data_IF_785464031207
#
_entry.id   IF_785464031207
#
_cell.length_a   1.000
_cell.length_b   1.000
_cell.length_c   1.000
_cell.angle_alpha   90.00
_cell.angle_beta   90.00
_cell.angle_gamma   90.00
#
_symmetry.space_group_name_H-M   'P 1'
#
loop_
_entity.id
_entity.type
_entity.pdbx_description
1 polymer ?
#
# COMPACT_ATOMS: atom_id res chain seq x y z
N UNK A 1 -6.85 12.98 21.72
CA UNK A 1 -6.56 12.95 20.07
C UNK A 1 -6.68 11.30 19.73
N UNK A 2 -7.22 10.51 19.05
CA UNK A 2 -7.19 9.75 18.46
C UNK A 2 -6.39 9.77 16.98
N UNK A 3 -5.30 9.39 17.12
CA UNK A 3 -4.04 9.76 15.28
C UNK A 3 -4.66 8.75 14.55
N UNK A 4 -5.84 8.91 13.75
CA UNK A 4 -6.16 7.35 12.78
C UNK A 4 -5.82 8.20 11.22
N UNK A 5 -4.43 8.30 11.07
CA UNK A 5 -3.98 8.18 9.59
C UNK A 5 -4.87 7.27 8.65
N UNK A 6 -5.43 7.85 7.82
CA UNK A 6 -6.20 7.13 6.82
C UNK A 6 -5.93 7.84 5.54
N UNK A 7 -5.38 6.55 4.36
CA UNK A 7 -5.09 6.54 3.39
C UNK A 7 -6.05 6.27 2.09
N UNK A 8 -5.92 6.31 0.98
CA UNK A 8 -6.70 5.52 -0.04
C UNK A 8 -5.40 4.71 -0.80
N UNK A 9 -6.19 3.78 -1.10
CA UNK A 9 -5.57 2.98 -2.61
C UNK A 9 -4.72 3.61 -3.78
N UNK A 10 -4.81 5.19 -4.35
CA UNK A 10 -4.81 5.52 -5.09
C UNK A 10 -3.86 6.66 -4.74
N UNK A 11 -3.60 7.36 -3.71
CA UNK A 11 -3.04 7.91 -3.12
C UNK A 11 -1.42 7.46 -2.29
N UNK A 12 -1.43 5.72 -1.86
CA UNK A 12 -0.58 4.78 -1.46
C UNK A 12 0.75 4.92 -3.15
N UNK A 13 0.41 5.11 -3.86
CA UNK A 13 1.62 4.99 -4.98
C UNK A 13 2.38 6.53 -5.23
N UNK A 14 1.75 7.62 -4.93
CA UNK A 14 2.33 8.90 -4.65
C UNK A 14 2.82 9.23 -3.95
N UNK A 15 2.77 8.65 -2.56
CA UNK A 15 3.44 9.24 -1.03
C UNK A 15 4.36 8.49 -1.42
N UNK A 16 4.55 7.97 -1.91
CA UNK A 16 6.21 7.06 -2.22
C UNK A 16 7.36 7.79 -2.50
N UNK A 17 8.44 8.05 -2.15
CA UNK A 17 9.50 9.27 -2.55
C UNK A 17 10.06 8.28 -4.03
N UNK A 18 10.47 8.90 -4.40
CA UNK A 18 10.74 8.42 -6.05
C UNK A 18 12.33 7.13 -5.66
N UNK A 19 13.22 7.36 -4.74
CA UNK A 19 14.27 6.37 -4.43
C UNK A 19 13.70 5.42 -3.92
N UNK A 20 12.69 4.73 -3.02
CA UNK A 20 11.85 3.77 -2.91
C UNK A 20 11.11 3.05 -4.24
N UNK A 21 10.42 4.09 -5.12
CA UNK A 21 9.69 3.43 -6.44
C UNK A 21 10.68 2.90 -7.25
N UNK A 22 12.11 3.70 -7.31
CA UNK A 22 13.68 3.55 -8.26
C UNK A 22 14.11 2.10 -7.61
N UNK A 23 13.85 1.70 -6.55
CA UNK A 23 14.82 0.37 -5.90
C UNK A 23 13.84 -1.24 -6.08
N UNK A 24 12.55 -0.65 -6.39
CA UNK A 24 11.76 -1.87 -6.56
C UNK A 24 12.22 -1.98 -8.12
N UNK A 25 12.29 -1.01 -9.44
CA UNK A 25 13.05 -1.45 -10.33
C UNK A 25 14.01 -2.11 -10.44
N UNK A 26 14.98 -1.83 -9.66
CA UNK A 26 15.95 -2.51 -10.00
C UNK A 26 16.45 -3.25 -9.16
N UNK A 27 15.23 -3.86 -8.14
CA UNK A 27 15.52 -5.36 -7.86
C UNK A 27 13.92 -5.86 -7.37
N UNK A 28 13.91 -6.64 -8.48
CA UNK A 28 12.85 -7.00 -9.26
C UNK A 28 12.49 -8.42 -7.58
N UNK A 29 12.67 -8.21 -6.35
CA UNK A 29 12.44 -9.23 -5.40
C UNK A 29 12.07 -8.09 -4.18
N UNK A 30 12.10 -6.69 -3.93
CA UNK A 30 12.11 -5.98 -2.96
C UNK A 30 10.49 -5.12 -2.98
N UNK A 31 9.47 -5.28 -3.19
CA UNK A 31 8.47 -4.68 -3.01
C UNK A 31 8.55 -3.57 -1.50
N UNK A 32 7.84 -2.38 -1.84
CA UNK A 32 7.86 -1.43 -1.14
C UNK A 32 6.50 -1.08 0.08
N UNK A 33 7.16 -1.22 1.42
CA UNK A 33 6.69 -1.42 2.42
C UNK A 33 5.95 -0.01 2.76
N UNK A 34 4.53 -0.03 3.05
CA UNK A 34 3.86 1.29 3.47
C UNK A 34 2.94 1.27 4.38
N UNK A 35 3.19 1.85 5.70
CA UNK A 35 2.72 1.87 6.92
C UNK A 35 1.65 2.54 7.07
N UNK A 36 0.05 2.27 7.41
CA UNK A 36 -0.77 2.85 8.12
C UNK A 36 -1.71 2.64 8.86
N UNK A 37 -2.76 3.51 9.41
CA UNK A 37 -3.47 3.26 10.84
C UNK A 37 -4.86 2.23 9.42
N UNK A 38 -5.72 2.94 9.11
CA UNK A 38 -6.96 2.69 8.21
C UNK A 38 -6.56 3.03 6.45
N UNK A 39 -6.78 2.06 5.88
CA UNK A 39 -7.06 1.92 4.41
C UNK A 39 -7.69 1.35 3.77
N UNK A 40 -8.36 2.59 2.88
CA UNK A 40 -10.01 2.65 1.98
C UNK A 40 -9.76 2.13 0.55
N UNK A 41 -10.15 1.84 0.19
CA UNK A 41 -10.10 0.83 -0.91
C UNK A 41 -10.76 1.94 -2.18
N UNK A 42 -10.86 3.18 -2.43
CA UNK A 42 -10.82 4.29 -3.24
C UNK A 42 -9.79 4.16 -3.77
N UNK A 43 -10.28 4.40 -5.35
CA UNK A 43 -9.46 4.15 -6.77
C UNK A 43 -9.12 3.14 -6.90
N UNK A 44 -7.63 3.13 -7.70
CA UNK A 44 -7.11 1.85 -8.35
C UNK A 44 -5.74 2.05 -8.25
N UNK A 45 -4.80 0.94 -7.78
CA UNK A 45 -3.64 1.29 -7.59
C UNK A 45 -3.06 1.30 -9.20
N UNK A 46 -2.76 2.32 -9.35
CA UNK A 46 -2.14 2.86 -10.71
C UNK A 46 -0.97 2.15 -11.01
N UNK A 47 -0.05 1.57 -10.72
CA UNK A 47 1.21 0.82 -10.77
C UNK A 47 0.33 -1.03 -10.20
N UNK A 48 1.11 -1.61 -11.48
CA UNK A 48 0.92 -2.53 -11.91
C UNK A 48 2.55 -3.53 -10.63
N UNK A 49 2.65 -3.22 -9.54
CA UNK A 49 3.84 -3.12 -8.44
C UNK A 49 3.50 -3.32 -7.82
N UNK A 50 3.91 -4.67 -7.04
CA UNK A 50 3.49 -5.37 -6.01
C UNK A 50 3.66 -4.07 -4.62
N UNK A 51 2.60 -4.42 -3.80
CA UNK A 51 3.19 -3.10 -2.37
C UNK A 51 2.72 -4.14 -1.22
N UNK A 52 3.80 -3.76 0.00
CA UNK A 52 3.24 -4.23 1.31
C UNK A 52 2.78 -3.18 1.88
N UNK A 53 1.47 -3.97 2.33
CA UNK A 53 1.14 -2.39 3.67
C UNK A 53 0.85 -2.92 4.50
N UNK A 54 1.46 -2.45 5.86
CA UNK A 54 1.35 -2.65 6.87
C UNK A 54 0.00 -1.90 7.46
N UNK A 55 -1.10 -2.35 8.49
CA UNK A 55 -2.04 -1.25 9.03
C UNK A 55 -2.44 -2.37 9.74
N UNK A 56 -3.46 -1.24 10.55
CA UNK A 56 -4.43 -1.75 11.53
C UNK A 56 -5.58 -2.49 11.05
N UNK A 57 -6.50 -0.66 10.61
CA UNK A 57 -7.55 -1.45 10.07
C UNK A 57 -7.09 -1.33 8.34
N UNK A 58 -8.31 -2.04 7.58
CA UNK A 58 -8.31 -2.53 6.18
C UNK A 58 -9.44 -2.55 5.83
N UNK A 59 -10.24 -2.20 4.33
CA UNK A 59 -11.28 -2.38 3.92
C UNK A 59 -11.14 -3.58 3.11
N UNK A 60 -11.85 -4.54 3.04
CA UNK A 60 -11.66 -5.36 2.10
C UNK A 60 -12.06 -5.34 0.68
N UNK A 61 -12.08 -4.17 0.27
CA UNK A 61 -11.74 -3.76 -0.96
C UNK A 61 -10.69 -3.51 -1.12
N UNK A 62 -10.17 -2.89 -0.22
CA UNK A 62 -8.95 -2.59 -0.18
C UNK A 62 -7.64 -3.94 -0.39
N UNK A 63 -8.03 -4.40 0.79
CA UNK A 63 -7.14 -5.87 0.34
C UNK A 63 -7.38 -6.73 -0.54
N UNK A 64 -8.56 -6.80 -1.72
CA UNK A 64 -8.45 -7.16 -2.83
C UNK A 64 -7.59 -6.77 -4.02
N UNK A 65 -8.04 -5.57 -4.25
CA UNK A 65 -7.14 -4.14 -5.01
C UNK A 65 -5.46 -4.73 -4.53
N UNK A 66 -5.21 -4.53 -3.85
CA UNK A 66 -4.08 -4.92 -3.43
C UNK A 66 -3.43 -6.50 -3.33
N UNK A 67 -4.33 -7.57 -3.45
CA UNK A 67 -3.83 -8.97 -3.85
C UNK A 67 -3.88 -8.96 -5.41
N UNK A 68 -4.62 -8.37 -6.21
CA UNK A 68 -4.89 -8.22 -7.13
C UNK A 68 -3.29 -7.60 -8.26
N UNK A 69 -2.86 -6.81 -7.76
CA UNK A 69 -1.72 -6.55 -7.84
C UNK A 69 -0.48 -6.90 -7.33
N UNK A 70 -0.81 -8.08 -7.33
CA UNK A 70 0.61 -8.91 -6.51
C UNK A 70 1.06 -8.43 -5.16
N UNK A 71 0.57 -7.30 -4.50
CA UNK A 71 0.71 -6.91 -2.97
C UNK A 71 0.31 -7.76 -1.78
N UNK A 72 0.84 -7.65 -0.97
CA UNK A 72 0.30 -8.27 0.50
C UNK A 72 -0.35 -6.90 1.92
N UNK A 73 -1.22 -8.02 2.31
CA UNK A 73 -1.04 -6.61 3.19
C UNK A 73 -0.99 -7.74 4.32
N UNK A 74 -0.85 -6.78 5.61
CA UNK A 74 0.09 -7.41 6.64
C UNK A 74 -0.95 -6.40 7.83
N UNK A 75 -2.00 -7.41 8.95
CA UNK A 75 -2.65 -6.34 9.53
C UNK A 75 -1.85 -6.51 10.85
N UNK A 76 -1.31 -5.04 11.28
CA UNK A 76 -0.72 -5.37 12.79
C UNK A 76 -1.35 -4.80 13.78
N UNK A 77 -1.45 -5.42 15.36
CA UNK A 77 -2.57 -4.87 16.01
C UNK A 77 -2.02 -3.93 17.10
#
# INVERSE_FOLDING_TARGET
KFYCHTVNIDTLWSLLPQEVKNNDTANKGTAPLIGYFNVLGKGVLLSRQPVVVKAKLVSKNAEKKIKENGGVVVITA
#
